data_IF_981025793159
#
_entry.id   IF_981025793159
#
_cell.length_a   1.000
_cell.length_b   1.000
_cell.length_c   1.000
_cell.angle_alpha   90.00
_cell.angle_beta   90.00
_cell.angle_gamma   90.00
#
_symmetry.space_group_name_H-M   'P 1'
#
loop_
_entity.id
_entity.type
_entity.pdbx_description
1 polymer ?
#
# COMPACT_ATOMS: atom_id res chain seq x y z
N UNK A 1 -0.75 34.96 -18.23
CA UNK A 1 0.09 34.34 -17.55
C UNK A 1 0.46 33.41 -18.53
N UNK A 2 2.08 33.23 -18.91
CA UNK A 2 1.93 32.16 -19.52
C UNK A 2 2.05 31.05 -18.02
N UNK A 3 2.25 29.25 -18.65
CA UNK A 3 2.60 28.22 -17.82
C UNK A 3 3.82 28.64 -17.21
N UNK A 4 4.87 29.42 -17.62
CA UNK A 4 5.92 29.43 -16.96
C UNK A 4 6.17 30.17 -16.02
N UNK A 5 5.13 31.35 -15.78
CA UNK A 5 5.35 32.62 -15.08
C UNK A 5 4.96 32.58 -13.61
N UNK A 6 4.12 31.14 -13.26
CA UNK A 6 3.60 31.18 -11.50
C UNK A 6 4.24 30.77 -10.91
N UNK A 7 4.15 31.70 -9.51
CA UNK A 7 5.05 31.55 -8.06
C UNK A 7 4.47 29.88 -7.89
N UNK A 8 5.29 29.08 -6.68
CA UNK A 8 4.84 28.35 -6.07
C UNK A 8 3.67 28.39 -5.37
N UNK A 9 2.70 28.08 -5.19
CA UNK A 9 1.20 28.27 -4.32
C UNK A 9 1.73 27.95 -3.37
N UNK A 10 2.35 27.42 -2.83
CA UNK A 10 2.78 27.19 -1.14
C UNK A 10 4.49 26.35 -0.90
N UNK A 11 4.70 26.30 0.74
CA UNK A 11 5.87 25.83 0.57
C UNK A 11 6.61 24.79 0.84
N UNK A 12 5.09 23.98 -0.04
CA UNK A 12 5.36 22.15 -0.46
C UNK A 12 6.10 22.49 -2.00
N UNK A 13 5.90 23.65 -3.12
CA UNK A 13 6.00 23.68 -4.10
C UNK A 13 7.12 24.58 -4.21
N UNK A 14 7.69 25.19 -3.51
CA UNK A 14 8.73 26.16 -3.40
C UNK A 14 10.05 25.14 -3.28
N UNK A 15 9.98 24.29 -2.22
CA UNK A 15 10.91 23.16 -2.00
C UNK A 15 10.80 22.24 -3.02
N UNK A 16 9.34 21.34 -3.99
CA UNK A 16 9.70 20.99 -5.12
C UNK A 16 10.95 21.87 -6.69
N UNK A 17 10.13 22.56 -6.44
CA UNK A 17 10.80 23.44 -7.33
C UNK A 17 12.42 23.86 -7.61
N UNK A 18 12.45 24.48 -6.36
CA UNK A 18 14.06 24.82 -5.92
C UNK A 18 14.75 23.33 -5.91
N UNK A 19 14.33 21.69 -5.63
CA UNK A 19 14.87 20.74 -5.85
C UNK A 19 14.77 20.18 -7.46
N UNK A 20 13.71 20.52 -8.35
CA UNK A 20 13.91 20.20 -9.55
C UNK A 20 14.83 21.53 -10.32
N UNK A 21 14.92 22.85 -10.20
CA UNK A 21 15.83 23.75 -10.37
C UNK A 21 17.45 22.81 -10.43
N UNK A 22 17.58 22.54 -9.19
CA UNK A 22 19.15 22.44 -8.94
C UNK A 22 19.15 20.79 -9.50
N UNK A 23 18.52 20.08 -10.39
CA UNK A 23 18.75 18.66 -10.88
C UNK A 23 18.39 17.60 -9.74
N UNK A 24 18.13 17.74 -8.24
CA UNK A 24 18.04 16.82 -7.19
C UNK A 24 16.90 15.70 -8.02
N UNK A 25 16.85 15.12 -8.95
CA UNK A 25 15.50 13.90 -9.02
C UNK A 25 15.19 13.56 -7.72
N UNK A 26 16.26 13.12 -6.76
CA UNK A 26 15.74 11.57 -5.85
C UNK A 26 14.87 12.80 -4.96
N UNK A 27 15.47 13.91 -4.55
CA UNK A 27 14.71 15.03 -3.56
C UNK A 27 13.39 15.14 -4.10
N UNK A 28 13.05 15.50 -5.42
CA UNK A 28 11.36 15.59 -5.66
C UNK A 28 10.85 14.36 -5.65
N UNK A 29 11.09 12.94 -6.13
CA UNK A 29 10.57 12.08 -5.66
C UNK A 29 9.85 11.60 -4.49
N UNK A 30 11.09 11.77 -3.56
CA UNK A 30 10.82 11.99 -1.64
C UNK A 30 9.88 12.97 -1.64
N UNK A 31 9.51 14.32 -2.10
CA UNK A 31 8.95 15.36 -1.98
C UNK A 31 7.28 14.75 -1.93
N UNK A 32 7.42 14.10 -3.69
CA UNK A 32 6.00 13.39 -4.53
C UNK A 32 5.33 12.73 -3.53
N UNK A 33 6.02 11.82 -2.97
CA UNK A 33 5.86 10.20 -2.52
C UNK A 33 5.01 10.68 -1.22
N UNK A 34 4.80 12.25 -0.64
CA UNK A 34 4.62 12.79 0.63
C UNK A 34 3.47 13.62 0.39
N UNK A 35 3.14 14.24 -0.99
CA UNK A 35 2.34 14.92 -1.54
C UNK A 35 0.78 14.71 -1.62
N UNK A 36 -0.07 15.27 -0.79
CA UNK A 36 -1.58 15.19 -1.49
C UNK A 36 -1.49 15.77 -3.01
N UNK A 37 -2.17 15.04 -3.81
CA UNK A 37 -2.08 15.36 -5.28
C UNK A 37 -3.77 15.83 -5.37
N UNK A 38 -4.45 17.20 -6.06
CA UNK A 38 -5.22 17.64 -6.72
C UNK A 38 -5.43 16.96 -7.73
N UNK A 39 -6.69 15.88 -8.44
CA UNK A 39 -6.88 15.11 -9.08
C UNK A 39 -8.39 15.90 -9.67
N UNK A 40 -8.54 16.12 -11.19
CA UNK A 40 -9.53 16.96 -11.28
C UNK A 40 -10.81 15.87 -11.77
N UNK A 41 -12.02 16.35 -11.23
CA UNK A 41 -12.87 16.25 -11.55
C UNK A 41 -14.39 17.03 -12.09
N UNK A 42 -15.31 16.32 -12.45
CA UNK A 42 -16.31 17.13 -13.10
C UNK A 42 -17.56 17.82 -12.18
N UNK A 43 -17.82 18.92 -12.50
CA UNK A 43 -18.25 19.44 -11.08
C UNK A 43 -19.68 18.60 -10.87
N UNK A 44 -20.25 17.71 -11.98
CA UNK A 44 -21.54 16.73 -11.34
C UNK A 44 -21.14 15.56 -10.17
N UNK A 45 -19.80 15.48 -10.42
CA UNK A 45 -19.12 14.38 -9.60
C UNK A 45 -19.07 15.02 -8.44
N UNK A 46 -18.46 16.51 -8.32
CA UNK A 46 -18.43 16.99 -6.91
C UNK A 46 -19.62 17.29 -6.12
N UNK A 47 -20.67 18.08 -7.13
CA UNK A 47 -22.30 17.58 -6.57
C UNK A 47 -22.38 16.47 -6.33
N UNK A 48 -21.60 15.27 -6.34
CA UNK A 48 -22.25 13.73 -5.36
C UNK A 48 -23.46 13.34 -7.01
N UNK A 49 -23.54 13.94 -7.95
CA UNK A 49 -24.79 13.53 -9.02
C UNK A 49 -24.20 12.28 -10.11
N UNK A 50 -22.62 11.93 -10.32
CA UNK A 50 -22.08 10.96 -10.90
C UNK A 50 -20.99 10.51 -9.98
N UNK A 51 -20.54 9.57 -10.16
CA UNK A 51 -18.81 8.91 -9.47
C UNK A 51 -17.88 10.09 -10.06
N UNK A 52 -16.94 9.97 -9.68
CA UNK A 52 -15.53 10.89 -9.85
C UNK A 52 -15.00 9.71 -10.95
N UNK A 53 -14.86 10.44 -12.01
CA UNK A 53 -14.00 9.62 -13.24
C UNK A 53 -12.39 10.10 -13.16
N UNK A 54 -11.90 9.51 -14.09
CA UNK A 54 -10.26 9.66 -14.15
C UNK A 54 -10.11 10.63 -15.15
N UNK A 55 -9.47 11.63 -14.70
CA UNK A 55 -8.92 12.54 -15.63
C UNK A 55 -7.46 12.32 -16.28
N UNK A 56 -7.61 11.83 -17.73
CA UNK A 56 -6.57 11.06 -18.54
C UNK A 56 -6.06 11.74 -19.43
N UNK A 57 -4.94 12.14 -20.43
CA UNK A 57 -4.34 12.19 -21.77
C UNK A 57 -3.36 11.49 -21.87
N UNK A 58 -3.68 11.34 -23.23
CA UNK A 58 -2.58 10.61 -24.51
C UNK A 58 -1.59 10.77 -24.17
N UNK A 59 -0.40 10.13 -24.46
CA UNK A 59 0.88 10.67 -24.70
C UNK A 59 2.17 9.57 -24.66
N UNK A 60 2.83 9.80 -25.76
CA UNK A 60 3.77 8.75 -25.71
C UNK A 60 4.05 7.59 -25.84
N UNK A 61 2.49 6.85 -26.71
CA UNK A 61 1.92 5.86 -27.01
C UNK A 61 1.14 5.28 -25.67
N UNK A 62 1.00 6.01 -24.47
CA UNK A 62 0.48 5.82 -22.95
C UNK A 62 -0.27 6.78 -22.71
N UNK A 63 -1.77 5.93 -21.54
CA UNK A 63 -2.69 7.48 -20.99
C UNK A 63 -1.91 7.30 -19.81
N UNK A 64 -2.26 8.83 -19.43
CA UNK A 64 -1.54 8.95 -17.99
C UNK A 64 -2.57 9.68 -17.44
N UNK A 65 -2.40 9.22 -16.41
CA UNK A 65 -3.74 10.04 -15.42
C UNK A 65 -3.05 11.28 -15.08
N UNK A 66 -4.11 12.46 -14.85
CA UNK A 66 -3.83 13.79 -14.54
C UNK A 66 -3.85 13.87 -13.19
N UNK A 67 -2.71 14.56 -12.37
CA UNK A 67 -2.62 15.00 -11.19
C UNK A 67 -1.81 16.13 -10.68
N UNK A 68 -2.05 17.30 -9.70
CA UNK A 68 -1.11 18.55 -9.76
C UNK A 68 -1.27 18.61 -8.02
N UNK A 69 -0.13 19.24 -8.12
CA UNK A 69 0.30 19.29 -6.37
C UNK A 69 -0.34 20.57 -5.90
N UNK A 70 -1.15 20.94 -6.33
CA UNK A 70 -1.99 22.22 -5.54
C UNK A 70 -3.37 22.65 -6.64
N UNK A 71 -4.45 23.25 -6.36
CA UNK A 71 -5.66 23.71 -6.92
C UNK A 71 -5.71 24.47 -7.78
N UNK A 72 -4.38 25.36 -7.32
CA UNK A 72 -3.76 27.02 -8.31
C UNK A 72 -2.74 25.95 -9.46
N UNK A 73 -2.42 25.12 -9.08
CA UNK A 73 -1.90 24.19 -10.69
C UNK A 73 -2.72 23.51 -11.64
N UNK A 74 -3.63 22.60 -10.69
CA UNK A 74 -4.78 22.29 -11.76
C UNK A 74 -5.51 23.40 -12.72
N UNK A 75 -5.65 24.20 -11.39
CA UNK A 75 -6.43 25.81 -12.95
C UNK A 75 -5.69 26.37 -13.77
N UNK A 76 -4.84 26.73 -13.63
CA UNK A 76 -3.62 27.08 -14.06
C UNK A 76 -3.33 26.44 -15.43
N UNK A 77 -3.28 25.40 -15.29
CA UNK A 77 -2.65 24.30 -16.63
C UNK A 77 -3.90 23.61 -17.32
N UNK A 78 -4.84 23.82 -16.62
CA UNK A 78 -6.36 23.28 -17.72
C UNK A 78 -7.21 25.12 -18.14
N UNK A 79 -6.09 26.10 -17.58
CA UNK A 79 -6.55 27.33 -18.38
C UNK A 79 -7.87 27.78 -18.01
N UNK A 80 -8.03 27.16 -16.75
CA UNK A 80 -9.63 27.54 -15.72
C UNK A 80 -10.84 26.39 -16.35
N UNK A 81 -10.20 25.70 -16.85
CA UNK A 81 -11.34 24.93 -17.25
C UNK A 81 -11.26 23.43 -16.07
N UNK A 82 -10.82 23.11 -15.36
CA UNK A 82 -11.14 22.40 -14.34
C UNK A 82 -11.20 23.24 -12.91
N UNK A 83 -12.34 23.17 -12.27
CA UNK A 83 -12.38 24.22 -11.84
C UNK A 83 -12.89 23.42 -9.85
N UNK A 84 -13.03 22.01 -10.16
CA UNK A 84 -13.08 20.67 -9.04
C UNK A 84 -12.21 19.55 -9.14
N UNK A 85 -12.14 19.34 -7.94
CA UNK A 85 -10.89 18.36 -7.44
C UNK A 85 -11.18 17.42 -6.25
N UNK A 86 -10.34 16.02 -6.32
CA UNK A 86 -10.43 15.54 -5.73
C UNK A 86 -9.47 15.67 -4.83
N UNK A 87 -8.87 15.12 -3.33
CA UNK A 87 -7.47 15.78 -2.61
C UNK A 87 -7.35 13.80 -3.21
N UNK A 88 -6.00 13.21 -3.28
CA UNK A 88 -5.52 11.90 -2.87
C UNK A 88 -3.77 11.96 -2.30
N UNK A 89 -3.50 11.40 -1.94
CA UNK A 89 -1.72 10.91 -1.63
C UNK A 89 -1.75 9.50 -2.77
N UNK A 90 0.05 9.38 -2.85
CA UNK A 90 0.02 8.45 -3.68
C UNK A 90 -0.56 7.07 -3.42
N UNK A 91 -0.60 6.58 -2.00
CA UNK A 91 -0.99 5.48 -1.48
C UNK A 91 -2.51 4.73 -2.16
N UNK A 92 -3.80 6.09 -1.47
CA UNK A 92 -4.49 6.30 -1.96
C UNK A 92 -4.92 5.71 -3.27
N UNK A 93 -3.88 6.80 -4.25
CA UNK A 93 -4.35 6.43 -6.19
C UNK A 93 -4.10 5.34 -6.35
N UNK A 94 -3.03 4.81 -5.70
CA UNK A 94 -2.12 3.29 -6.00
C UNK A 94 -3.37 2.35 -5.70
N UNK A 95 -3.91 2.55 -4.46
CA UNK A 95 -5.21 1.49 -4.01
C UNK A 95 -6.25 1.39 -5.21
N UNK A 96 -7.05 2.17 -5.61
CA UNK A 96 -7.88 2.79 -6.41
C UNK A 96 -7.13 2.71 -8.28
N UNK A 97 -5.89 2.22 -8.82
CA UNK A 97 -5.36 2.48 -9.67
C UNK A 97 -5.73 1.70 -10.56
N UNK A 98 -6.77 2.68 -11.61
CA UNK A 98 -7.49 2.13 -12.87
C UNK A 98 -6.79 0.85 -13.49
N UNK A 99 -5.62 1.20 -14.20
CA UNK A 99 -5.24 0.12 -15.15
C UNK A 99 -3.29 0.21 -14.49
N UNK A 100 -2.94 -0.92 -14.42
CA UNK A 100 -1.62 -1.02 -14.50
C UNK A 100 -0.48 -0.34 -15.42
N UNK A 101 -0.88 -0.34 -16.54
CA UNK A 101 -0.51 -0.27 -17.80
C UNK A 101 -0.71 1.55 -18.06
N UNK A 102 -1.24 2.42 -17.06
CA UNK A 102 -1.10 3.95 -17.00
C UNK A 102 -0.07 4.49 -16.07
N UNK A 103 0.55 5.57 -17.19
CA UNK A 103 1.50 6.44 -15.86
C UNK A 103 0.79 7.75 -15.00
N UNK A 104 1.55 8.32 -14.15
CA UNK A 104 0.69 9.37 -13.55
C UNK A 104 1.91 10.25 -14.40
N UNK A 105 0.82 11.47 -14.76
CA UNK A 105 1.25 12.77 -15.05
C UNK A 105 1.38 13.91 -14.32
N UNK A 106 2.36 14.25 -13.64
CA UNK A 106 2.20 15.15 -12.02
C UNK A 106 2.66 16.89 -12.71
N UNK A 107 1.52 17.92 -12.56
CA UNK A 107 1.29 19.05 -13.31
C UNK A 107 1.53 19.04 -14.73
N UNK A 108 1.11 18.41 -15.77
CA UNK A 108 1.22 18.50 -17.10
C UNK A 108 1.07 19.70 -17.75
N UNK A 109 1.85 19.85 -18.68
CA UNK A 109 1.90 21.42 -18.65
C UNK A 109 2.51 22.67 -18.36
N UNK A 110 3.16 22.38 -17.05
CA UNK A 110 3.60 23.13 -16.04
C UNK A 110 4.98 23.10 -16.04
N UNK A 111 6.01 24.16 -15.88
CA UNK A 111 7.71 23.93 -16.12
C UNK A 111 7.78 23.44 -14.84
N UNK A 112 6.87 23.23 -13.64
CA UNK A 112 7.96 21.87 -13.30
C UNK A 112 7.14 20.94 -12.88
N UNK A 113 7.34 19.84 -14.16
CA UNK A 113 6.25 18.69 -14.05
C UNK A 113 6.84 17.41 -14.36
N UNK A 114 6.25 15.98 -14.14
CA UNK A 114 6.87 14.96 -13.83
C UNK A 114 6.15 13.77 -14.25
N UNK A 115 6.63 12.82 -15.15
CA UNK A 115 5.99 11.72 -16.01
C UNK A 115 6.59 10.26 -15.03
N UNK A 116 5.53 10.09 -14.19
CA UNK A 116 5.99 8.95 -13.60
C UNK A 116 5.43 7.33 -14.40
N UNK A 117 6.35 6.72 -14.79
CA UNK A 117 5.81 5.65 -15.03
C UNK A 117 4.99 4.49 -13.74
N UNK A 118 4.40 3.78 -14.21
CA UNK A 118 3.53 3.09 -13.43
C UNK A 118 4.01 2.27 -12.68
N UNK A 119 5.52 1.33 -12.62
CA UNK A 119 6.70 0.66 -11.85
C UNK A 119 6.81 2.24 -10.78
N UNK A 120 7.23 3.10 -11.30
CA UNK A 120 7.26 4.10 -10.43
C UNK A 120 6.56 4.96 -8.92
N UNK A 121 5.50 5.04 -9.73
CA UNK A 121 4.22 5.31 -9.25
C UNK A 121 3.88 3.85 -7.77
N UNK A 122 3.61 2.52 -8.40
CA UNK A 122 4.12 1.84 -7.38
C UNK A 122 4.82 1.96 -6.33
N UNK A 123 6.53 1.77 -6.57
CA UNK A 123 7.35 2.38 -5.53
C UNK A 123 7.11 3.71 -4.69
N UNK A 124 6.43 4.28 -5.01
CA UNK A 124 6.30 6.04 -4.79
C UNK A 124 5.41 5.46 -3.79
N UNK A 125 4.33 5.03 -4.13
CA UNK A 125 3.07 4.65 -3.68
C UNK A 125 3.00 3.95 -2.23
N UNK A 126 3.99 2.63 -2.42
CA UNK A 126 3.94 1.57 -1.34
C UNK A 126 5.98 0.86 -1.44
N UNK A 127 6.49 1.91 -0.39
CA UNK A 127 7.87 1.27 -1.15
C UNK A 127 8.01 -0.01 -0.36
N UNK A 128 9.46 -0.29 -0.26
CA UNK A 128 9.90 -1.69 0.12
C UNK A 128 9.64 -1.60 1.76
N UNK A 129 10.02 -2.39 2.13
CA UNK A 129 10.20 -2.35 4.11
C UNK A 129 11.99 -2.49 4.04
N UNK A 130 12.58 -1.93 3.38
CA UNK A 130 13.89 -1.58 3.58
C UNK A 130 14.31 -0.04 3.08
N UNK A 131 13.19 0.34 2.12
CA UNK A 131 12.93 1.34 1.61
C UNK A 131 12.15 2.19 2.63
N UNK A 132 12.06 1.90 3.07
CA UNK A 132 10.96 2.54 4.43
C UNK A 132 11.52 2.77 5.57
N UNK A 133 12.43 1.91 6.11
CA UNK A 133 13.33 1.87 6.80
C UNK A 133 14.63 2.81 7.11
N UNK A 134 14.83 3.12 5.69
CA UNK A 134 15.67 4.35 5.13
C UNK A 134 15.49 5.34 5.27
N UNK A 135 13.99 5.72 4.51
CA UNK A 135 13.65 6.95 4.91
C UNK A 135 13.13 7.59 6.56
N UNK A 136 12.37 6.27 7.43
CA UNK A 136 11.95 6.84 8.78
C UNK A 136 13.35 5.74 9.53
N UNK A 137 14.14 6.05 9.93
CA UNK A 137 14.93 4.89 10.63
C UNK A 137 14.25 4.74 12.38
N UNK A 138 13.90 5.38 12.44
CA UNK A 138 13.40 5.49 13.89
C UNK A 138 11.67 4.90 13.97
N UNK A 139 10.91 4.46 12.92
CA UNK A 139 10.00 4.35 13.28
C UNK A 139 10.09 2.79 13.30
N UNK A 140 11.31 2.01 13.38
CA UNK A 140 11.31 0.96 13.65
C UNK A 140 11.26 -0.42 12.73
N UNK A 141 11.21 -1.75 12.87
CA UNK A 141 10.88 -2.92 11.96
C UNK A 141 9.44 -3.48 12.16
N UNK A 142 8.79 -3.23 11.36
CA UNK A 142 7.16 -3.29 11.11
C UNK A 142 6.92 -4.93 11.91
N UNK A 143 5.57 -4.89 12.47
CA UNK A 143 5.44 -6.17 12.79
C UNK A 143 4.63 -6.59 11.64
N UNK A 144 4.58 -7.74 11.25
CA UNK A 144 3.69 -8.33 10.31
C UNK A 144 2.51 -9.14 11.00
N UNK A 145 1.37 -9.39 10.09
CA UNK A 145 0.89 -10.62 10.43
C UNK A 145 0.14 -11.54 9.19
N UNK A 146 -0.36 -12.67 9.51
CA UNK A 146 -1.17 -13.85 8.78
C UNK A 146 -2.06 -14.43 9.22
N UNK A 147 -3.57 -14.41 8.76
CA UNK A 147 -4.34 -15.10 9.14
C UNK A 147 -4.05 -16.98 8.63
N UNK A 148 -4.88 -17.65 10.03
CA UNK A 148 -3.72 -19.02 9.63
C UNK A 148 -5.31 -19.78 9.74
N UNK A 149 -5.72 -20.89 9.08
CA UNK A 149 -6.41 -21.93 9.59
C UNK A 149 -6.51 -22.20 10.72
N UNK A 150 -7.86 -22.52 11.34
CA UNK A 150 -7.57 -23.49 12.83
C UNK A 150 -7.07 -24.83 12.41
N UNK A 151 -7.18 -25.40 11.29
CA UNK A 151 -6.54 -27.07 10.39
C UNK A 151 -4.68 -26.65 10.63
N UNK A 152 -4.27 -25.60 10.00
CA UNK A 152 -2.92 -25.46 10.20
C UNK A 152 -2.30 -25.18 11.60
N UNK A 153 -3.14 -25.01 12.41
CA UNK A 153 -2.42 -24.34 13.55
C UNK A 153 -1.44 -25.79 14.49
N UNK A 154 -2.30 -27.22 14.31
CA UNK A 154 -1.51 -28.30 14.96
C UNK A 154 0.04 -28.17 14.51
N UNK A 155 -0.08 -28.23 12.75
CA UNK A 155 1.49 -28.40 12.42
C UNK A 155 2.34 -27.15 12.40
N UNK A 156 1.50 -25.90 12.72
CA UNK A 156 2.54 -25.05 13.13
C UNK A 156 3.19 -25.09 14.89
N UNK A 157 1.99 -25.31 15.80
CA UNK A 157 2.06 -25.58 16.98
C UNK A 157 3.52 -26.72 17.45
N UNK A 158 3.51 -27.50 16.64
CA UNK A 158 4.57 -28.70 16.61
C UNK A 158 5.67 -28.68 15.55
N UNK A 159 6.12 -27.83 15.01
CA UNK A 159 7.36 -27.24 14.64
C UNK A 159 8.22 -26.58 15.34
N UNK A 160 9.30 -27.48 14.70
CA UNK A 160 10.81 -27.16 15.78
C UNK A 160 11.27 -25.90 14.98
N UNK A 161 11.13 -25.92 13.75
CA UNK A 161 11.50 -24.51 13.05
C UNK A 161 10.69 -24.14 11.90
N UNK A 162 9.24 -23.52 12.96
CA UNK A 162 8.24 -23.22 11.79
C UNK A 162 8.62 -22.04 10.73
N UNK A 163 7.80 -22.20 9.67
CA UNK A 163 8.08 -21.74 8.45
C UNK A 163 6.34 -20.72 8.09
N UNK A 164 6.86 -19.71 7.31
CA UNK A 164 5.34 -19.42 7.04
C UNK A 164 6.23 -18.62 5.13
N UNK A 165 4.38 -19.06 4.43
CA UNK A 165 5.14 -18.65 3.28
C UNK A 165 3.90 -18.51 2.35
N UNK A 166 3.36 -17.26 1.02
CA UNK A 166 1.92 -16.48 1.07
C UNK A 166 2.14 -15.29 1.49
N UNK A 167 1.29 -14.38 0.92
CA UNK A 167 0.93 -13.39 1.98
C UNK A 167 0.95 -12.90 3.06
N UNK A 168 1.28 -11.74 3.54
CA UNK A 168 1.30 -11.45 4.82
C UNK A 168 1.52 -9.87 4.78
N UNK A 169 0.19 -9.21 5.84
CA UNK A 169 -0.03 -7.83 5.72
C UNK A 169 0.48 -7.40 6.93
N UNK A 170 1.02 -5.42 6.65
CA UNK A 170 1.42 -4.76 7.97
C UNK A 170 0.41 -4.76 8.99
N UNK A 171 0.86 -5.21 9.77
CA UNK A 171 -0.38 -5.75 11.19
C UNK A 171 -0.48 -3.88 11.83
N UNK A 172 -0.02 -3.31 11.64
CA UNK A 172 -0.75 -2.12 11.87
C UNK A 172 -1.81 -1.30 10.87
N UNK A 173 -1.70 -1.23 10.31
CA UNK A 173 -2.45 -1.10 9.04
C UNK A 173 -4.00 -1.54 9.01
N UNK A 174 -3.93 -2.51 9.79
CA UNK A 174 -5.17 -3.07 10.31
C UNK A 174 -5.48 -3.23 11.69
N UNK A 175 -5.30 -2.74 12.27
CA UNK A 175 -4.68 -2.79 13.76
C UNK A 175 -6.20 -2.16 14.45
N UNK A 176 -7.25 -1.34 13.76
CA UNK A 176 -8.37 -0.47 13.82
C UNK A 176 -9.74 -1.65 13.20
N UNK A 177 -9.20 -2.79 12.92
CA UNK A 177 -9.97 -3.89 12.56
C UNK A 177 -10.21 -4.92 13.56
N UNK A 178 -11.20 -4.25 14.91
CA UNK A 178 -11.32 -5.75 15.89
C UNK A 178 -12.12 -6.56 15.57
N UNK A 179 -13.31 -6.51 14.57
CA UNK A 179 -14.34 -6.88 14.61
C UNK A 179 -13.84 -8.22 13.22
N UNK A 180 -13.69 -9.49 13.88
CA UNK A 180 -13.32 -10.76 12.90
C UNK A 180 -13.68 -11.00 11.39
N UNK A 181 -15.05 -11.01 11.16
CA UNK A 181 -15.59 -10.85 10.06
C UNK A 181 -14.74 -9.61 9.09
N UNK A 182 -15.31 -8.62 9.33
CA UNK A 182 -14.56 -7.26 8.77
C UNK A 182 -13.18 -7.45 8.67
N UNK A 183 -12.21 -8.07 9.57
CA UNK A 183 -10.67 -8.59 9.38
C UNK A 183 -11.13 -9.45 7.51
N UNK A 184 -11.21 -10.71 8.31
CA UNK A 184 -11.09 -11.48 7.07
C UNK A 184 -11.77 -10.85 6.01
N UNK A 185 -12.98 -10.18 5.71
CA UNK A 185 -13.65 -9.66 4.49
C UNK A 185 -12.43 -8.83 3.60
N UNK A 186 -11.73 -8.04 4.63
CA UNK A 186 -11.18 -6.83 3.90
C UNK A 186 -9.90 -7.57 4.12
N UNK A 187 -8.91 -8.72 3.88
CA UNK A 187 -8.11 -9.46 3.62
C UNK A 187 -8.13 -10.54 2.49
N UNK A 188 -9.53 -10.22 1.94
CA UNK A 188 -10.08 -11.38 1.11
C UNK A 188 -10.39 -12.81 1.58
N UNK A 189 -10.18 -12.94 2.78
CA UNK A 189 -9.73 -14.41 3.61
C UNK A 189 -11.14 -15.00 4.45
N UNK A 190 -12.37 -14.90 4.08
CA UNK A 190 -13.51 -15.20 4.82
C UNK A 190 -13.45 -16.66 5.58
N UNK A 191 -12.71 -17.19 4.12
CA UNK A 191 -13.00 -19.02 4.45
C UNK A 191 -12.23 -18.92 5.96
N UNK A 192 -10.90 -18.20 6.51
CA UNK A 192 -10.40 -18.49 7.87
C UNK A 192 -10.60 -17.98 9.13
N UNK A 193 -12.37 -17.44 8.86
CA UNK A 193 -13.43 -17.65 9.85
C UNK A 193 -13.49 -19.01 10.59
N UNK A 194 -13.68 -19.13 11.77
CA UNK A 194 -13.26 -20.42 12.68
C UNK A 194 -15.10 -20.17 12.41
N UNK A 195 -15.67 -21.18 12.90
CA UNK A 195 -17.14 -22.18 13.28
C UNK A 195 -17.59 -21.01 14.56
N UNK A 196 -16.90 -20.55 15.71
CA UNK A 196 -17.07 -19.34 16.55
C UNK A 196 -17.39 -17.83 15.82
N UNK A 197 -16.78 -17.63 14.87
CA UNK A 197 -16.65 -16.33 14.25
C UNK A 197 -15.29 -15.38 14.37
N UNK A 198 -14.01 -16.40 14.86
CA UNK A 198 -13.03 -15.62 15.27
C UNK A 198 -11.83 -16.38 14.63
N UNK A 199 -11.19 -15.30 14.51
CA UNK A 199 -9.93 -15.65 13.81
C UNK A 199 -8.34 -16.15 14.79
N UNK A 200 -7.69 -16.66 13.65
CA UNK A 200 -6.05 -17.12 14.29
C UNK A 200 -5.03 -16.57 13.50
N UNK A 201 -4.67 -15.39 14.18
CA UNK A 201 -3.73 -14.45 13.77
C UNK A 201 -2.26 -15.07 14.37
N UNK A 202 -0.92 -15.35 13.03
CA UNK A 202 0.04 -15.47 13.68
C UNK A 202 0.37 -13.64 12.96
N UNK A 203 1.40 -13.06 14.26
CA UNK A 203 2.15 -12.26 14.13
C UNK A 203 3.80 -11.83 14.22
N UNK A 204 4.55 -11.39 13.91
CA UNK A 204 5.95 -11.46 13.93
C UNK A 204 6.95 -10.23 13.50
N UNK A 205 7.77 -10.26 14.01
CA UNK A 205 9.05 -8.96 13.38
C UNK A 205 9.70 -9.56 12.24
N UNK A 206 9.45 -9.12 11.14
CA UNK A 206 10.53 -9.75 10.08
C UNK A 206 12.09 -9.71 10.41
N UNK A 207 12.34 -11.01 10.16
CA UNK A 207 14.44 -10.62 10.23
C UNK A 207 14.32 -10.79 8.63
N UNK A 208 15.54 -10.26 7.90
CA UNK A 208 16.44 -10.51 6.67
C UNK A 208 14.93 -9.88 5.79
N UNK A 209 15.01 -8.56 5.99
CA UNK A 209 13.62 -7.40 5.04
C UNK A 209 13.34 -7.48 3.76
N UNK A 210 14.52 -8.26 3.22
CA UNK A 210 14.55 -8.31 1.50
C UNK A 210 13.83 -9.68 1.29
N UNK A 211 13.41 -10.57 2.63
CA UNK A 211 12.90 -11.66 2.46
C UNK A 211 11.05 -11.48 2.38
N UNK A 212 10.92 -9.90 2.33
CA UNK A 212 9.23 -9.68 2.55
C UNK A 212 9.49 -8.99 1.43
N UNK A 213 9.05 -9.69 0.28
CA UNK A 213 8.75 -8.24 -0.74
C UNK A 213 7.72 -8.05 -1.09
N UNK A 214 7.52 -6.74 -1.43
CA UNK A 214 6.52 -5.80 -1.83
C UNK A 214 5.85 -6.29 -2.88
N UNK A 215 4.59 -7.04 -3.55
CA UNK A 215 4.23 -7.64 -4.78
C UNK A 215 3.55 -6.86 -5.49
N UNK A 216 4.86 -6.21 -6.49
CA UNK A 216 4.30 -5.36 -7.76
C UNK A 216 4.00 -6.59 -8.50
N UNK A 217 3.04 -6.12 -9.05
CA UNK A 217 2.53 -7.38 -10.52
C UNK A 217 1.11 -7.06 -11.10
N UNK A 218 0.95 -7.71 -11.68
CA UNK A 218 -0.54 -7.61 -12.08
C UNK A 218 -1.34 -9.06 -12.18
N UNK A 219 -2.48 -9.20 -12.98
CA UNK A 219 -3.02 -10.30 -13.31
C UNK A 219 -2.68 -11.48 -14.49
N UNK A 220 -2.00 -10.49 -15.81
CA UNK A 220 -0.65 -11.31 -16.84
C UNK A 220 0.52 -11.04 -16.66
N UNK A 221 1.26 -11.50 -17.52
CA UNK A 221 2.59 -10.95 -17.71
C UNK A 221 2.75 -9.34 -18.05
N UNK A 222 1.79 -8.45 -18.82
CA UNK A 222 1.34 -7.31 -19.44
C UNK A 222 1.77 -6.34 -18.46
N UNK A 223 0.61 -6.82 -17.12
CA UNK A 223 0.76 -5.68 -16.05
C UNK A 223 1.93 -6.06 -15.10
N UNK A 224 1.98 -6.70 -14.74
CA UNK A 224 3.76 -7.05 -14.60
C UNK A 224 4.88 -6.48 -14.56
N UNK A 225 4.86 -6.53 -15.74
CA UNK A 225 5.84 -5.96 -16.73
C UNK A 225 5.85 -4.53 -16.68
N UNK A 226 4.12 -3.83 -16.64
CA UNK A 226 4.00 -2.39 -16.71
C UNK A 226 4.24 -1.81 -15.04
N UNK A 227 4.26 -2.08 -14.44
CA UNK A 227 4.68 -1.68 -13.38
C UNK A 227 6.15 -2.71 -12.60
N UNK A 228 6.62 -3.08 -13.52
CA UNK A 228 8.36 -3.89 -13.22
C UNK A 228 8.02 -4.33 -12.11
N UNK A 229 7.33 -5.41 -11.90
CA UNK A 229 7.14 -6.16 -10.93
C UNK A 229 7.44 -7.45 -10.96
N UNK A 230 6.99 -8.49 -10.32
CA UNK A 230 7.62 -9.39 -10.33
C UNK A 230 6.34 -11.00 -10.21
N UNK A 231 5.02 -10.58 -9.88
CA UNK A 231 3.97 -11.17 -9.28
C UNK A 231 3.01 -11.13 -10.65
N UNK A 232 2.90 -12.05 -11.02
CA UNK A 232 2.01 -12.41 -11.97
C UNK A 232 0.65 -13.59 -10.59
N UNK A 233 -0.80 -13.13 -10.54
CA UNK A 233 -1.83 -13.58 -9.55
C UNK A 233 -3.30 -13.36 -10.08
N UNK A 234 -4.29 -14.30 -9.74
CA UNK A 234 -5.25 -13.89 -10.53
C UNK A 234 -5.93 -13.07 -9.82
N UNK A 235 -7.35 -12.40 -9.99
CA UNK A 235 -8.25 -11.33 -9.60
C UNK A 235 -8.17 -11.91 -8.11
N UNK A 236 -8.63 -11.00 -7.15
CA UNK A 236 -8.58 -10.08 -7.17
C UNK A 236 -7.09 -8.80 -7.49
N UNK A 237 -6.25 -9.74 -7.27
CA UNK A 237 -5.12 -8.90 -6.71
C UNK A 237 -4.56 -7.95 -7.74
N UNK A 238 -4.30 -6.59 -6.59
CA UNK A 238 -4.14 -4.99 -7.36
C UNK A 238 -2.76 -4.83 -8.34
N UNK A 239 -1.78 -5.68 -7.44
CA UNK A 239 -0.14 -5.54 -8.63
C UNK A 239 0.04 -4.26 -7.57
N UNK A 240 0.10 -3.69 -6.69
CA UNK A 240 0.57 -2.16 -6.48
C UNK A 240 1.31 -2.39 -5.32
N UNK A 241 1.07 -3.32 -4.61
CA UNK A 241 2.05 -3.73 -3.00
C UNK A 241 0.59 -3.90 -2.30
N UNK A 242 -0.25 -3.44 -2.23
CA UNK A 242 -1.57 -3.24 -1.58
C UNK A 242 -2.57 -4.60 -1.54
N UNK A 243 -3.16 -5.13 -0.37
CA UNK A 243 -4.57 -5.52 -0.34
C UNK A 243 -5.27 -5.13 -1.04
N UNK A 244 -6.55 -6.04 -2.00
CA UNK A 244 -7.76 -5.04 -2.73
C UNK A 244 -8.73 -4.65 -1.91
N UNK A 245 -8.74 -3.80 -1.36
CA UNK A 245 -9.84 -3.09 -0.33
C UNK A 245 -10.18 -2.18 -0.98
N UNK A 246 -11.38 -1.33 -0.80
CA UNK A 246 -12.03 0.14 -1.37
C UNK A 246 -11.21 0.68 -0.30
N UNK A 247 -11.82 0.51 0.74
CA UNK A 247 -11.69 1.64 1.65
C UNK A 247 -10.56 1.40 3.16
N UNK A 248 -10.04 0.22 2.68
CA UNK A 248 -8.34 -0.03 3.22
C UNK A 248 -7.36 0.04 2.87
N UNK A 249 -6.41 1.13 3.48
CA UNK A 249 -4.53 0.64 3.03
C UNK A 249 -4.31 0.01 3.43
N UNK A 250 -4.37 -1.07 3.23
CA UNK A 250 -3.53 -2.36 3.89
C UNK A 250 -2.24 -2.69 2.86
N UNK A 251 -1.07 -2.62 3.39
CA UNK A 251 0.31 -2.57 2.31
C UNK A 251 0.11 -4.56 3.03
N UNK A 252 0.61 -5.01 1.87
CA UNK A 252 1.04 -6.59 2.04
C UNK A 252 2.08 -7.43 1.43
N UNK A 253 2.92 -7.94 1.92
CA UNK A 253 4.50 -8.46 1.46
C UNK A 253 3.91 -9.85 0.76
N UNK A 254 4.66 -10.28 0.08
CA UNK A 254 4.67 -11.97 -0.50
C UNK A 254 5.96 -12.41 0.20
N UNK A 255 6.00 -13.97 0.88
CA UNK A 255 7.06 -14.64 1.95
C UNK A 255 6.88 -15.84 1.23
N UNK A 256 8.29 -16.75 0.77
CA UNK A 256 8.98 -17.85 0.36
C UNK A 256 9.36 -18.52 1.26
N UNK A 257 8.73 -19.23 2.22
CA UNK A 257 9.43 -20.30 3.39
C UNK A 257 10.05 -19.48 4.44
N UNK A 258 10.21 -18.40 4.82
CA UNK A 258 10.48 -17.60 5.73
C UNK A 258 10.47 -18.69 7.18
N UNK A 259 11.38 -18.29 7.53
CA UNK A 259 11.45 -18.80 8.97
C UNK A 259 10.71 -18.08 10.71
N UNK A 260 9.84 -18.59 10.97
CA UNK A 260 9.43 -17.33 11.63
C UNK A 260 10.84 -17.58 13.33
N UNK A 261 11.08 -15.64 13.64
CA UNK A 261 12.02 -15.51 14.91
C UNK A 261 11.66 -15.52 16.15
N UNK A 262 11.86 -15.86 16.90
CA UNK A 262 12.10 -15.97 18.10
C UNK A 262 10.67 -14.76 18.45
N UNK A 263 9.83 -14.72 19.26
CA UNK A 263 8.76 -13.84 19.76
C UNK A 263 7.99 -14.14 19.25
N UNK A 264 7.56 -14.57 17.74
CA UNK A 264 6.32 -14.49 16.76
C UNK A 264 5.45 -15.09 17.83
N UNK A 265 4.36 -14.89 17.39
CA UNK A 265 3.20 -15.07 18.47
C UNK A 265 1.91 -15.80 17.73
N UNK A 266 1.05 -16.53 18.06
CA UNK A 266 -0.12 -16.84 17.53
C UNK A 266 -1.08 -16.14 18.63
N UNK A 267 -2.31 -15.31 18.06
CA UNK A 267 -3.40 -14.85 18.26
C UNK A 267 -4.56 -15.36 18.14
N UNK A 268 -5.90 -15.22 19.57
CA UNK A 268 -7.27 -15.38 18.43
C UNK A 268 -7.53 -14.03 18.56
N UNK A 269 -8.09 -13.75 17.79
CA UNK A 269 -8.98 -12.82 17.58
C UNK A 269 -10.55 -12.99 18.09
N UNK A 270 -11.11 -12.87 19.07
CA UNK A 270 -12.37 -13.73 19.25
C UNK A 270 -13.41 -13.24 18.51
N UNK A 271 -14.83 -13.39 18.70
CA UNK A 271 -16.18 -12.72 18.02
C UNK A 271 -16.43 -11.15 18.51
N UNK A 272 -16.11 -11.11 19.96
CA UNK A 272 -16.37 -9.90 20.69
C UNK A 272 -15.34 -8.96 20.35
N UNK A 273 -14.12 -9.15 19.70
CA UNK A 273 -13.41 -8.00 19.14
C UNK A 273 -12.04 -8.30 20.59
N UNK A 274 -12.21 -9.02 21.14
CA UNK A 274 -10.64 -8.76 22.47
C UNK A 274 -9.61 -9.87 21.63
N UNK A 275 -8.82 -9.73 21.40
CA UNK A 275 -7.02 -10.12 21.19
C UNK A 275 -6.65 -11.66 22.31
N UNK A 276 -6.62 -12.70 22.51
CA UNK A 276 -5.85 -13.41 23.02
C UNK A 276 -4.73 -13.93 22.52
N UNK A 277 -3.67 -13.58 23.17
CA UNK A 277 -2.28 -14.44 22.63
C UNK A 277 -2.30 -15.79 23.22
N UNK A 278 -2.26 -16.58 22.20
CA UNK A 278 -2.27 -18.04 22.69
C UNK A 278 -1.10 -18.73 22.66
N UNK A 279 0.08 -18.27 22.31
CA UNK A 279 1.32 -19.10 21.96
C UNK A 279 2.74 -17.81 21.23
N UNK A 280 3.95 -18.32 21.73
CA UNK A 280 5.14 -17.59 21.67
C UNK A 280 6.13 -18.49 21.27
N UNK A 281 6.14 -18.14 20.27
CA UNK A 281 7.60 -19.25 19.90
C UNK A 281 9.49 -18.37 20.08
N UNK A 282 9.89 -19.87 20.99
CA UNK A 282 10.78 -19.73 21.39
C UNK A 282 11.86 -20.14 20.77
N UNK A 283 12.64 -19.11 20.26
CA UNK A 283 13.76 -19.63 18.95
C UNK A 283 14.94 -20.80 19.96
N UNK A 284 15.60 -20.27 20.97
CA UNK A 284 16.54 -21.37 21.66
C UNK A 284 15.56 -22.69 22.01
N UNK A 285 14.70 -22.91 22.50
CA UNK A 285 13.80 -24.22 22.75
C UNK A 285 13.31 -24.93 21.49
N UNK A 286 13.12 -24.33 20.14
CA UNK A 286 12.72 -24.81 19.36
C UNK A 286 11.10 -24.90 19.34
N UNK A 287 10.35 -24.41 20.09
CA UNK A 287 9.23 -24.96 20.15
C UNK A 287 8.42 -23.68 20.95
N UNK A 288 7.02 -23.44 20.77
CA UNK A 288 5.97 -23.19 20.96
C UNK A 288 5.70 -23.17 22.49
N UNK A 289 5.70 -22.04 23.29
CA UNK A 289 4.97 -21.97 24.52
C UNK A 289 3.60 -21.41 24.28
N UNK A 290 2.50 -21.96 25.36
CA UNK A 290 1.67 -21.84 25.22
C UNK A 290 1.26 -21.42 26.20
N UNK A 291 0.32 -19.78 26.31
CA UNK A 291 0.02 -19.14 26.79
C UNK A 291 -1.65 -19.57 27.49
N UNK A 292 -1.38 -20.01 28.61
CA UNK A 292 -3.00 -20.89 29.43
C UNK A 292 -3.94 -19.73 29.43
N UNK A 293 -4.43 -19.96 29.69
CA UNK A 293 -6.21 -19.16 29.99
C UNK A 293 -5.82 -18.92 31.49
N UNK A 294 -5.22 -17.89 32.38
CA UNK A 294 -5.76 -17.87 33.72
C UNK A 294 -7.51 -18.05 33.61
N UNK A 295 -8.46 -19.16 34.43
CA UNK A 295 -9.62 -18.94 34.60
C UNK A 295 -10.12 -17.87 35.31
#
# INVERSE_FOLDING_TARGET
MTADDQPPAGPFEERLWAAHEEGRQALCLSLLREADLALPISAAAAAGLEPPAWATADGDGRTWLLAFTSVEAMTLASGGAATHCRVASLTELAAGWPDLRWGLAVNPGLRVSFLLEPGTVARLAVPTMVQDLKIAPGSGVPVVQKLIAAADLPELLSASEPRVSGYCHHALDVSHIATPAVLAAVLNQRELLTESGSLNILRWRPVGLELYRTPYGGADEEGRAAVAGWVVEEPPFVGMGLVPSVDNIIREYKVYGVGLPHGAEIWELTIEGTEHRRAMYHGDLRRWLLVGRRP
#
